data_IF_330721422279
#
_entry.id   IF_330721422279
#
_cell.length_a   1.000
_cell.length_b   1.000
_cell.length_c   1.000
_cell.angle_alpha   90.00
_cell.angle_beta   90.00
_cell.angle_gamma   90.00
#
_symmetry.space_group_name_H-M   'P 1'
#
loop_
_entity.id
_entity.type
_entity.pdbx_description
1 polymer ?
#
# COMPACT_ATOMS: atom_id res chain seq x y z
N UNK A 1 -13.45 7.81 -25.59
CA UNK A 1 -13.26 8.30 -23.73
C UNK A 1 -13.11 7.71 -22.72
N UNK A 2 -11.96 6.89 -21.97
CA UNK A 2 -12.35 6.15 -21.32
C UNK A 2 -12.72 7.23 -20.28
N UNK A 3 -13.74 6.60 -19.21
CA UNK A 3 -14.18 7.29 -17.60
C UNK A 3 -13.13 7.63 -17.24
N UNK A 4 -12.85 8.83 -16.89
CA UNK A 4 -11.44 9.13 -15.34
C UNK A 4 -10.90 8.27 -14.20
N UNK A 5 -12.32 7.70 -13.70
CA UNK A 5 -12.41 6.78 -13.01
C UNK A 5 -11.43 4.92 -13.20
N UNK A 6 -11.92 5.07 -14.72
CA UNK A 6 -11.52 3.43 -15.24
C UNK A 6 -10.32 4.01 -15.28
N UNK A 7 -9.31 4.76 -15.65
CA UNK A 7 -8.12 5.16 -15.58
C UNK A 7 -7.15 5.43 -14.60
N UNK A 8 -7.74 5.74 -13.37
CA UNK A 8 -7.62 5.83 -12.20
C UNK A 8 -7.23 4.66 -11.51
N UNK A 9 -8.61 3.69 -11.53
CA UNK A 9 -8.73 2.01 -11.21
C UNK A 9 -7.50 1.59 -11.62
N UNK A 10 -7.42 1.94 -13.24
CA UNK A 10 -6.29 0.57 -13.70
C UNK A 10 -5.05 1.09 -13.25
N UNK A 11 -4.41 2.34 -12.72
CA UNK A 11 -2.93 3.27 -11.91
C UNK A 11 -3.06 2.25 -10.76
N UNK A 12 -4.22 2.71 -9.88
CA UNK A 12 -4.42 1.82 -8.95
C UNK A 12 -3.91 0.26 -8.64
N UNK A 13 -4.77 -0.40 -9.75
CA UNK A 13 -4.46 -1.45 -9.28
C UNK A 13 -3.18 -1.98 -10.07
N UNK A 14 -2.38 -1.22 -11.14
CA UNK A 14 -0.66 -1.73 -11.47
C UNK A 14 0.04 -1.28 -10.18
N UNK A 15 -0.28 -0.54 -9.64
CA UNK A 15 1.01 0.01 -8.28
C UNK A 15 0.70 -0.95 -7.13
N UNK A 16 -0.64 -1.33 -6.89
CA UNK A 16 -0.85 -2.04 -6.04
C UNK A 16 -0.35 -3.61 -6.68
N UNK A 17 -0.22 -4.34 -7.68
CA UNK A 17 0.21 -5.28 -8.02
C UNK A 17 1.56 -5.17 -7.90
N UNK A 18 2.51 -4.47 -8.28
CA UNK A 18 3.67 -3.86 -8.46
C UNK A 18 3.99 -3.50 -6.64
N UNK A 19 3.39 -3.22 -5.87
CA UNK A 19 4.07 -3.22 -4.37
C UNK A 19 3.84 -4.55 -3.65
N UNK A 20 2.65 -5.34 -3.67
CA UNK A 20 2.81 -6.12 -3.70
C UNK A 20 3.57 -7.74 -4.37
N UNK A 21 4.23 -7.54 -5.21
CA UNK A 21 4.84 -8.26 -5.83
C UNK A 21 6.60 -7.90 -4.59
N UNK A 22 6.84 -6.77 -5.25
CA UNK A 22 8.00 -6.37 -4.23
C UNK A 22 8.03 -6.73 -2.94
N UNK A 23 7.07 -6.62 -1.77
CA UNK A 23 6.75 -7.10 -0.65
C UNK A 23 6.87 -8.66 -0.52
N UNK A 24 6.55 -9.46 -1.73
CA UNK A 24 6.43 -10.77 -1.60
C UNK A 24 7.47 -11.19 -2.18
N UNK A 25 8.52 -10.50 -2.95
CA UNK A 25 9.82 -10.67 -3.15
C UNK A 25 11.26 -10.25 -2.46
N UNK A 26 12.65 -11.19 -2.04
CA UNK A 26 13.91 -10.68 -1.61
C UNK A 26 14.23 -9.63 -2.45
N UNK A 27 13.90 -8.80 -3.40
CA UNK A 27 14.88 -8.35 -4.02
C UNK A 27 14.69 -6.69 -3.19
N UNK A 28 16.01 -6.48 -3.37
CA UNK A 28 16.46 -4.98 -2.88
C UNK A 28 15.90 -3.84 -3.61
N UNK A 29 14.75 -2.91 -3.44
CA UNK A 29 14.26 -2.05 -3.84
C UNK A 29 15.22 -1.09 -3.55
N UNK A 30 15.59 0.37 -3.52
CA UNK A 30 16.14 1.47 -3.65
C UNK A 30 15.15 2.04 -1.97
N UNK A 31 15.07 2.70 -1.25
CA UNK A 31 14.53 3.08 -0.32
C UNK A 31 13.35 4.40 -0.73
N UNK A 32 14.41 5.53 -1.51
CA UNK A 32 13.37 6.36 -2.22
C UNK A 32 12.47 5.88 -2.95
N UNK A 33 12.83 4.73 -3.99
CA UNK A 33 11.69 4.38 -5.23
C UNK A 33 10.50 4.00 -4.13
N UNK A 34 10.82 2.93 -3.44
CA UNK A 34 9.55 2.51 -2.65
C UNK A 34 8.73 3.28 -1.79
N UNK A 35 9.39 5.13 -1.08
CA UNK A 35 8.85 5.55 -0.47
C UNK A 35 8.08 6.38 -1.55
N UNK A 36 8.73 6.32 -2.95
CA UNK A 36 8.02 7.37 -3.89
C UNK A 36 6.51 6.32 -4.75
N UNK A 37 7.12 5.07 -4.28
CA UNK A 37 5.47 4.09 -4.99
C UNK A 37 4.67 4.43 -3.91
N UNK A 38 4.62 3.73 -2.14
CA UNK A 38 3.67 4.21 -1.61
C UNK A 38 2.97 5.28 -1.52
N UNK A 39 3.87 6.68 -1.52
CA UNK A 39 3.23 7.74 -1.59
C UNK A 39 2.49 7.63 -3.00
N UNK A 40 2.70 7.60 -4.16
CA UNK A 40 1.83 7.21 -5.76
C UNK A 40 0.84 6.52 -4.93
N UNK A 41 0.48 5.33 -4.90
CA UNK A 41 -0.04 4.25 -4.48
C UNK A 41 -1.40 5.39 -3.80
N UNK A 42 -0.96 5.31 -2.50
CA UNK A 42 -1.68 6.59 -1.54
C UNK A 42 -2.46 7.29 -1.98
N UNK A 43 -1.89 8.41 -3.03
CA UNK A 43 -2.98 9.43 -3.36
C UNK A 43 -3.73 8.99 -4.67
N UNK A 44 -3.30 8.17 -5.26
CA UNK A 44 -4.23 7.15 -6.36
C UNK A 44 -5.63 6.74 -5.49
N UNK A 45 -5.32 6.25 -4.19
CA UNK A 45 -6.08 5.31 -3.44
C UNK A 45 -7.10 6.25 -3.09
N UNK A 46 -6.56 7.56 -2.16
CA UNK A 46 -7.45 8.70 -1.93
C UNK A 46 -8.68 9.23 -3.40
N UNK A 47 -7.78 9.27 -4.35
CA UNK A 47 -8.74 9.36 -5.52
C UNK A 47 -9.53 8.77 -6.00
N UNK A 48 -9.94 7.33 -5.74
CA UNK A 48 -11.01 6.21 -5.97
C UNK A 48 -12.29 6.73 -5.49
N UNK A 49 -11.97 7.40 -3.89
CA UNK A 49 -12.96 7.37 -3.14
C UNK A 49 -13.81 6.13 -2.60
N UNK A 50 -14.31 5.69 -1.09
CA UNK A 50 -14.73 4.98 -0.90
C UNK A 50 -16.11 4.44 -1.70
N UNK A 51 -16.28 2.96 -1.55
CA UNK A 51 -16.86 2.17 -2.65
C UNK A 51 -16.36 0.58 -3.03
N UNK A 52 -17.26 0.01 -3.55
CA UNK A 52 -16.86 -1.38 -4.00
C UNK A 52 -15.42 -1.75 -4.84
N UNK A 53 -15.24 -0.51 -5.86
CA UNK A 53 -14.07 -0.69 -6.65
C UNK A 53 -12.63 -0.72 -6.07
N UNK A 54 -12.73 0.00 -4.95
CA UNK A 54 -11.41 0.72 -3.93
C UNK A 54 -11.89 -0.94 -2.52
N UNK A 55 -12.99 -1.66 -2.43
CA UNK A 55 -12.49 -2.02 -1.09
C UNK A 55 -12.66 -3.58 -2.18
N UNK A 56 -12.66 -4.43 -3.25
CA UNK A 56 -12.35 -4.54 -4.15
C UNK A 56 -10.82 -5.02 -4.02
N UNK A 57 -10.35 -3.72 -4.66
CA UNK A 57 -8.88 -3.19 -4.94
C UNK A 57 -7.92 -4.16 -3.22
N UNK A 58 -8.20 -3.29 -2.20
CA UNK A 58 -8.03 -3.23 -0.67
C UNK A 58 -7.93 -4.84 -0.81
N UNK A 59 -9.00 -5.63 -0.88
CA UNK A 59 -9.45 -6.84 -0.52
C UNK A 59 -8.38 -8.06 -1.31
N UNK A 60 -8.26 -7.55 -2.26
CA UNK A 60 -6.77 -8.02 -3.92
C UNK A 60 -5.90 -8.31 -3.24
N UNK A 61 -5.29 -7.05 -2.72
CA UNK A 61 -3.99 -6.53 -2.20
C UNK A 61 -3.40 -6.37 -1.00
N UNK A 62 -3.49 -7.29 0.06
CA UNK A 62 -2.58 -6.91 1.52
C UNK A 62 -1.73 -5.77 1.77
N UNK A 63 -0.99 -5.35 0.63
CA UNK A 63 0.46 -4.34 0.83
C UNK A 63 -0.28 -2.89 0.38
N UNK A 64 -1.24 -3.28 -0.67
CA UNK A 64 -2.41 -1.84 -0.97
C UNK A 64 -3.12 -1.57 0.48
N UNK A 65 -3.66 -2.72 1.16
CA UNK A 65 -4.70 -2.09 2.14
C UNK A 65 -3.65 -1.50 3.49
N UNK A 66 -2.82 -2.54 3.68
CA UNK A 66 -1.83 -1.68 4.83
C UNK A 66 -1.16 -0.32 4.34
N UNK A 67 -0.99 0.44 3.28
CA UNK A 67 -0.85 1.71 2.60
C UNK A 67 -2.06 2.39 2.67
N UNK A 68 -3.37 2.09 2.52
CA UNK A 68 -5.13 2.84 2.65
C UNK A 68 -4.94 3.20 4.44
N UNK A 69 -4.78 1.71 4.72
CA UNK A 69 -5.01 1.84 6.38
C UNK A 69 -4.16 2.89 6.76
N UNK A 70 -2.88 2.81 6.94
CA UNK A 70 -1.71 3.72 7.22
C UNK A 70 -2.20 4.99 7.09
N UNK A 71 -2.67 5.73 6.36
CA UNK A 71 -2.59 6.83 6.25
C UNK A 71 -3.85 7.12 6.18
N UNK A 72 -5.00 6.56 6.91
CA UNK A 72 -6.25 6.76 7.68
C UNK A 72 -6.52 6.50 9.16
N UNK A 73 -5.72 6.00 9.59
CA UNK A 73 -5.72 5.82 11.07
C UNK A 73 -6.25 6.61 11.46
N UNK A 74 -6.31 8.08 11.44
CA UNK A 74 -7.19 8.85 12.17
C UNK A 74 -8.47 8.47 12.51
N UNK A 75 -9.09 7.63 11.81
CA UNK A 75 -9.87 7.39 11.63
C UNK A 75 -10.31 5.99 12.43
N UNK A 76 -10.07 5.91 13.46
CA UNK A 76 -9.47 4.64 14.13
C UNK A 76 -10.69 4.05 14.79
N UNK A 77 -10.90 2.96 14.53
CA UNK A 77 -12.45 2.24 14.67
C UNK A 77 -12.06 0.62 13.70
N UNK A 78 -11.41 0.30 12.64
CA UNK A 78 -12.35 -0.39 12.10
C UNK A 78 -10.88 -1.53 11.35
N UNK A 79 -10.34 -1.93 12.10
CA UNK A 79 -9.45 -3.36 11.69
C UNK A 79 -9.61 -4.02 10.70
N UNK A 80 -8.90 -3.84 9.61
CA UNK A 80 -9.50 -4.62 8.47
C UNK A 80 -8.26 -5.38 8.08
N UNK A 81 -7.23 -5.11 8.40
CA UNK A 81 -6.18 -5.85 8.38
C UNK A 81 -6.26 -6.70 9.90
N UNK A 82 -5.75 -7.95 9.87
CA UNK A 82 -5.48 -8.79 11.24
C UNK A 82 -3.80 -8.20 11.86
N UNK A 83 -3.79 -8.07 13.00
CA UNK A 83 -2.84 -7.60 13.64
C UNK A 83 -1.64 -8.14 13.08
N UNK A 84 -1.18 -8.89 12.74
CA UNK A 84 0.30 -9.77 12.28
C UNK A 84 0.42 -8.96 10.91
N UNK A 85 -0.17 -8.54 10.20
CA UNK A 85 0.52 -8.04 9.15
C UNK A 85 1.34 -6.48 9.74
N UNK A 86 0.65 -5.80 10.59
CA UNK A 86 1.36 -4.60 11.17
C UNK A 86 2.76 -4.92 12.27
N UNK A 87 2.62 -5.94 12.44
CA UNK A 87 3.58 -6.61 13.14
C UNK A 87 4.71 -6.52 12.38
N UNK A 88 4.76 -7.30 11.38
CA UNK A 88 5.41 -7.64 10.24
C UNK A 88 6.20 -6.35 9.83
N UNK A 89 5.46 -5.18 9.46
CA UNK A 89 5.97 -4.35 8.79
C UNK A 89 6.42 -3.24 9.80
N UNK A 90 6.53 -3.29 10.89
CA UNK A 90 7.10 -2.71 12.15
C UNK A 90 8.38 -3.69 12.31
N UNK A 91 8.42 -4.72 12.20
CA UNK A 91 9.62 -5.75 12.52
C UNK A 91 10.83 -5.50 10.85
N UNK A 92 9.86 -5.31 9.63
CA UNK A 92 10.42 -4.21 8.98
C UNK A 92 11.41 -2.79 8.42
N UNK A 93 10.66 -2.50 9.08
CA UNK A 93 11.08 -1.19 9.21
C UNK A 93 12.19 -0.78 10.45
N UNK A 94 12.17 -1.71 11.48
CA UNK A 94 13.21 -1.83 12.04
C UNK A 94 14.63 -2.62 11.61
N UNK A 95 14.54 -3.76 10.96
CA UNK A 95 15.26 -4.19 10.38
C UNK A 95 15.92 -3.21 9.08
N UNK A 96 15.33 -2.77 8.86
CA UNK A 96 16.05 -1.50 7.57
C UNK A 96 16.83 -0.46 8.31
N UNK A 97 16.34 -0.02 9.07
CA UNK A 97 16.94 1.36 10.37
C UNK A 97 17.69 0.65 10.72
N UNK A 98 18.08 -0.53 11.50
CA UNK A 98 19.15 -1.48 11.76
C UNK A 98 20.18 -1.70 10.90
N UNK A 99 19.97 -2.11 9.74
CA UNK A 99 20.80 -2.06 8.38
C UNK A 99 21.71 -0.96 8.19
N UNK A 100 20.75 0.47 8.51
CA UNK A 100 21.15 1.56 7.88
C UNK A 100 22.08 2.30 8.73
N UNK A 101 21.87 1.61 9.85
CA UNK A 101 23.28 2.11 11.23
C UNK A 101 24.30 1.42 11.33
N UNK A 102 24.51 0.26 10.72
CA UNK A 102 26.04 -0.19 10.72
C UNK A 102 27.07 -0.13 9.56
#
# INVERSE_FOLDING_TARGET
>A
MVPPFSATLRTAITLAELLQRIEASNQSIGAAQYRQLVRHLGEVLDALGPGTPLDTLLGTFPAAAAVYENRHYDVAGLCRSPLEASLNSELKARSVIHKARG
#
